data_IF_471212792102
#
_entry.id   IF_471212792102
#
_cell.length_a   1.000
_cell.length_b   1.000
_cell.length_c   1.000
_cell.angle_alpha   90.00
_cell.angle_beta   90.00
_cell.angle_gamma   90.00
#
_symmetry.space_group_name_H-M   'P 1'
#
loop_
_entity.id
_entity.type
_entity.pdbx_description
1 polymer ?
#
# COMPACT_ATOMS: atom_id res chain seq x y z
N UNK A 1 -7.64 -25.25 2.92
CA UNK A 1 -6.60 -23.89 3.32
C UNK A 1 -6.61 -22.48 3.76
N UNK A 2 -7.40 -21.68 4.67
CA UNK A 2 -7.96 -20.83 5.25
C UNK A 2 -7.51 -19.95 4.37
N UNK A 3 -8.15 -18.90 3.49
CA UNK A 3 -7.36 -17.64 3.16
C UNK A 3 -7.61 -16.78 4.09
N UNK A 4 -6.91 -16.55 5.29
CA UNK A 4 -6.81 -15.92 6.62
C UNK A 4 -6.55 -14.22 6.05
N UNK A 5 -6.90 -13.50 5.41
CA UNK A 5 -7.49 -12.68 4.68
C UNK A 5 -8.07 -12.09 5.69
N UNK A 6 -7.39 -10.37 5.90
CA UNK A 6 -8.35 -9.15 6.77
C UNK A 6 -8.00 -7.84 6.11
N UNK A 7 -9.27 -7.79 5.95
CA UNK A 7 -9.22 -6.08 4.96
C UNK A 7 -9.59 -5.11 6.32
N UNK A 8 -8.33 -4.40 5.87
CA UNK A 8 -8.80 -3.35 7.48
C UNK A 8 -8.77 -1.72 6.93
N UNK A 9 -9.34 -0.75 7.73
CA UNK A 9 -9.00 0.78 7.25
C UNK A 9 -8.00 1.68 7.79
N UNK A 10 -6.90 1.78 6.65
CA UNK A 10 -5.54 2.89 7.39
C UNK A 10 -5.44 3.51 6.78
N UNK A 11 -4.81 4.74 7.45
CA UNK A 11 -4.58 5.85 7.03
C UNK A 11 -2.92 6.07 6.98
N UNK A 12 -2.88 6.58 5.69
CA UNK A 12 -1.45 6.51 4.39
C UNK A 12 -0.45 7.49 4.82
N UNK A 13 0.74 7.35 4.79
CA UNK A 13 1.58 8.44 5.47
C UNK A 13 2.89 8.54 4.56
N UNK A 14 3.40 9.61 4.75
CA UNK A 14 4.64 10.41 3.94
C UNK A 14 5.34 10.27 2.46
N UNK A 15 3.88 9.72 1.59
CA UNK A 15 4.62 9.15 0.17
C UNK A 15 3.03 10.37 -0.50
N UNK A 16 2.82 9.67 -1.79
CA UNK A 16 1.97 10.37 -2.47
C UNK A 16 0.45 10.23 -2.14
N UNK A 17 0.74 9.58 -1.44
CA UNK A 17 -1.55 9.63 -0.65
C UNK A 17 -1.37 9.92 0.59
N UNK A 18 -0.42 10.51 0.86
CA UNK A 18 -0.39 11.40 2.47
C UNK A 18 -1.40 11.67 2.84
N UNK A 19 -2.16 10.97 4.33
CA UNK A 19 -3.20 11.52 4.62
C UNK A 19 -4.58 10.77 4.34
N UNK A 20 -4.84 10.03 3.03
CA UNK A 20 -5.79 9.57 2.70
C UNK A 20 -6.03 8.40 3.59
N UNK A 21 -6.91 7.71 3.15
CA UNK A 21 -7.64 6.69 4.45
C UNK A 21 -8.12 5.73 3.04
N UNK A 22 -7.81 4.58 3.30
CA UNK A 22 -7.85 3.44 1.76
C UNK A 22 -8.02 2.26 2.80
N UNK A 23 -8.94 0.99 2.13
CA UNK A 23 -8.85 -0.07 2.73
C UNK A 23 -8.10 -0.80 1.86
N UNK A 24 -7.33 -2.07 3.08
CA UNK A 24 -5.88 -2.46 2.48
C UNK A 24 -6.28 -3.99 3.08
N UNK A 25 -6.23 -5.24 2.06
CA UNK A 25 -6.36 -6.59 2.36
C UNK A 25 -5.25 -6.95 3.03
N UNK A 26 -4.71 -7.42 3.93
CA UNK A 26 -3.76 -7.85 4.24
C UNK A 26 -3.41 -9.49 4.55
N UNK A 27 -2.13 -10.49 4.59
CA UNK A 27 -1.88 -11.80 4.60
C UNK A 27 -1.27 -12.08 5.45
N UNK A 28 -1.38 -13.04 6.04
CA UNK A 28 -0.14 -13.60 7.09
C UNK A 28 1.20 -13.33 6.40
N UNK A 29 1.73 -13.58 5.14
CA UNK A 29 2.91 -13.60 4.79
C UNK A 29 3.72 -12.16 4.36
N UNK A 30 3.02 -11.36 4.01
CA UNK A 30 3.15 -10.07 3.65
C UNK A 30 1.93 -9.30 3.77
N UNK A 31 2.58 -8.00 4.68
CA UNK A 31 1.69 -7.00 5.01
C UNK A 31 1.85 -5.45 4.07
N UNK A 32 2.68 -5.69 2.81
CA UNK A 32 3.32 -4.83 2.17
C UNK A 32 1.91 -4.93 0.66
N UNK A 33 1.42 -3.50 0.59
CA UNK A 33 0.14 -2.81 0.03
C UNK A 33 0.79 -2.09 -1.33
N UNK A 34 0.61 -2.29 -2.48
CA UNK A 34 0.06 -1.55 -3.73
C UNK A 34 -0.68 -0.83 -4.10
N UNK A 35 -0.71 0.32 -3.74
CA UNK A 35 -1.49 1.08 -4.62
C UNK A 35 -2.04 1.45 -5.86
N UNK A 36 -2.62 1.71 -6.64
CA UNK A 36 -2.75 2.30 -7.88
C UNK A 36 -2.69 3.81 -7.78
N UNK A 37 -1.89 4.44 -8.50
CA UNK A 37 -1.36 6.31 -8.26
C UNK A 37 -0.59 6.28 -9.69
N UNK A 38 -1.51 7.41 -10.23
CA UNK A 38 -1.07 7.77 -11.33
C UNK A 38 -0.11 8.81 -11.04
N UNK A 39 -0.34 9.53 -10.13
CA UNK A 39 0.76 10.62 -9.36
C UNK A 39 1.73 10.64 -8.96
N UNK A 40 2.01 9.18 -8.68
CA UNK A 40 3.71 8.77 -7.95
C UNK A 40 4.67 8.77 -8.80
N UNK A 41 5.99 8.07 -8.85
CA UNK A 41 6.98 8.72 -9.53
C UNK A 41 6.80 8.17 -10.96
N UNK A 42 5.98 6.73 -10.79
CA UNK A 42 5.88 6.53 -12.60
C UNK A 42 4.46 6.79 -12.78
N UNK A 43 3.87 7.52 -13.92
CA UNK A 43 2.53 7.16 -14.76
C UNK A 43 2.14 5.92 -14.81
N UNK A 44 0.68 5.37 -14.27
CA UNK A 44 0.22 4.02 -14.36
C UNK A 44 1.08 3.60 -13.31
N UNK A 45 1.77 4.10 -12.14
CA UNK A 45 2.53 3.16 -11.55
C UNK A 45 1.62 2.85 -10.16
N UNK A 46 2.42 2.35 -9.14
CA UNK A 46 1.65 2.26 -7.72
C UNK A 46 2.33 2.36 -6.69
N UNK A 47 2.10 3.04 -5.65
CA UNK A 47 2.79 3.26 -4.24
C UNK A 47 2.77 2.31 -3.37
N UNK A 48 3.96 1.53 -2.63
CA UNK A 48 3.82 1.05 -1.46
C UNK A 48 3.67 1.09 -0.49
N UNK A 49 2.89 1.04 0.36
CA UNK A 49 2.73 1.21 1.78
C UNK A 49 2.81 0.11 2.69
N UNK A 50 3.70 0.19 3.76
CA UNK A 50 3.66 -1.34 4.87
C UNK A 50 3.42 -0.37 6.14
N UNK A 51 3.41 -1.04 7.16
CA UNK A 51 2.83 -1.02 8.81
C UNK A 51 4.56 -0.60 8.84
N UNK A 52 4.87 0.52 9.97
CA UNK A 52 6.03 0.50 10.72
C UNK A 52 5.85 -0.07 11.84
N UNK A 53 6.71 0.04 12.97
CA UNK A 53 6.96 -0.76 14.19
C UNK A 53 5.46 -0.54 14.99
N UNK A 54 5.11 1.03 14.79
CA UNK A 54 3.95 1.69 15.84
C UNK A 54 2.42 1.32 15.30
N UNK A 55 2.53 0.15 14.00
CA UNK A 55 1.64 -0.42 13.13
C UNK A 55 0.99 1.20 12.14
N UNK A 56 1.81 2.53 12.10
CA UNK A 56 1.49 3.45 11.22
C UNK A 56 1.86 3.32 9.69
N UNK A 57 0.82 3.06 9.16
CA UNK A 57 1.14 2.66 7.49
C UNK A 57 2.00 3.74 6.61
N UNK A 58 3.01 3.65 6.49
CA UNK A 58 4.42 4.91 5.80
C UNK A 58 4.35 4.26 4.49
N UNK A 59 4.74 4.94 3.16
CA UNK A 59 5.17 5.01 2.31
C UNK A 59 6.69 4.48 2.45
N UNK A 60 6.91 3.54 1.34
CA UNK A 60 7.99 2.35 1.11
C UNK A 60 8.90 2.82 -0.22
N UNK A 61 8.07 2.94 -1.00
CA UNK A 61 8.63 2.80 -2.64
C UNK A 61 7.64 3.42 -3.59
N UNK A 62 7.74 3.72 -4.89
CA UNK A 62 7.33 3.98 -5.66
C UNK A 62 7.38 2.54 -7.17
N UNK A 63 6.69 1.91 -7.65
CA UNK A 63 6.97 0.71 -8.55
C UNK A 63 6.26 1.31 -9.56
N UNK A 64 7.01 1.14 -10.93
CA UNK A 64 6.05 1.44 -12.30
C UNK A 64 4.90 0.46 -12.52
N UNK A 65 4.34 0.96 -13.56
CA UNK A 65 3.21 -0.40 -13.79
C UNK A 65 3.79 -1.30 -14.19
N UNK A 66 2.82 -2.03 -13.82
CA UNK A 66 3.25 -3.76 -14.50
C UNK A 66 2.82 -3.72 -16.71
N UNK A 67 4.28 -3.85 -16.58
CA UNK A 67 4.11 -3.63 -18.19
C UNK A 67 3.52 -4.96 -18.93
N UNK A 68 2.81 -5.02 -19.87
CA UNK A 68 2.20 -6.39 -20.49
C UNK A 68 3.17 -7.04 -21.24
#
# INVERSE_FOLDING_TARGET
MSDNTISITVELHGGPLDGQSTSVTLTEEDPWVALPNDGCTFPGGRSIYAPDTNGRWVWQDDQPADIP
#
